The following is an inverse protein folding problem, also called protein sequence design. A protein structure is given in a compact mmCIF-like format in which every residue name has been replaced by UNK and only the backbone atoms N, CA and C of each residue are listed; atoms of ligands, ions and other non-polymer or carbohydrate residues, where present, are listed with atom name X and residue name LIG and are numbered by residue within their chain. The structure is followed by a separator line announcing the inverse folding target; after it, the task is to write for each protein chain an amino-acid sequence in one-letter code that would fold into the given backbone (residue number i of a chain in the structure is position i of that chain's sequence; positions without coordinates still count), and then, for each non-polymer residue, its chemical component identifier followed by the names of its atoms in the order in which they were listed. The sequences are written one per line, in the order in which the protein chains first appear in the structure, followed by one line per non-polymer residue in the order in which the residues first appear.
data_IF_973675321004
#
_entry.id   IF_973675321004
#
_cell.length_a   1.000
_cell.length_b   1.000
_cell.length_c   1.000
_cell.angle_alpha   90.00
_cell.angle_beta   90.00
_cell.angle_gamma   90.00
#
_symmetry.space_group_name_H-M   'P 1'
#
loop_
_entity.id
_entity.type
_entity.pdbx_description
1 polymer ?
#
# COMPACT_ATOMS: atom_id res chain seq x y z
N UNK A 1 -0.75 -56.00 32.00
CA UNK A 1 -1.71 -55.26 30.33
C UNK A 1 -2.02 -53.71 31.12
N UNK A 2 -2.01 -53.53 32.10
CA UNK A 2 -2.68 -52.32 32.56
C UNK A 2 -1.32 -50.62 32.32
N UNK A 3 -0.49 -51.02 32.03
CA UNK A 3 0.74 -50.49 31.60
C UNK A 3 0.65 -49.45 30.07
N UNK A 4 0.34 -51.00 29.16
CA UNK A 4 0.32 -50.51 27.85
C UNK A 4 -0.61 -49.59 27.63
N UNK A 5 -2.12 -49.56 28.39
CA UNK A 5 -2.96 -48.53 28.16
C UNK A 5 -2.44 -47.39 28.15
N UNK A 6 -2.05 -46.83 29.33
CA UNK A 6 -0.87 -45.40 29.54
C UNK A 6 -0.47 -44.85 28.98
N UNK A 7 0.76 -45.74 28.09
CA UNK A 7 1.33 -45.51 27.34
C UNK A 7 0.65 -45.03 25.58
N UNK A 8 -0.50 -45.76 25.54
CA UNK A 8 -0.98 -45.41 24.09
C UNK A 8 -1.59 -44.13 24.51
N UNK A 9 -1.99 -43.95 25.76
CA UNK A 9 -3.41 -42.64 25.59
C UNK A 9 -2.54 -41.48 25.85
N UNK A 10 -1.28 -42.14 26.19
CA UNK A 10 -0.02 -40.96 26.44
C UNK A 10 0.43 -40.58 24.60
N UNK A 11 0.63 -41.21 23.92
CA UNK A 11 1.03 -40.74 22.85
C UNK A 11 -0.09 -40.52 21.89
N UNK A 12 -1.55 -40.64 22.41
CA UNK A 12 -2.26 -39.96 21.13
C UNK A 12 -2.51 -39.15 22.02
N UNK A 13 -2.27 -38.47 22.93
CA UNK A 13 -2.35 -36.85 23.23
C UNK A 13 -1.38 -36.12 22.98
N UNK A 14 0.15 -36.65 22.88
CA UNK A 14 1.32 -35.77 22.30
C UNK A 14 1.01 -35.32 20.49
N UNK A 15 0.01 -36.31 19.69
CA UNK A 15 -0.22 -36.21 18.43
C UNK A 15 -1.14 -34.71 18.23
N UNK A 16 -1.87 -34.57 19.17
CA UNK A 16 -2.98 -33.24 18.85
C UNK A 16 -2.55 -31.99 19.07
N UNK A 17 -1.10 -31.84 19.54
CA UNK A 17 -0.71 -30.59 20.11
C UNK A 17 0.64 -30.78 18.84
N UNK A 18 0.41 -31.23 18.13
CA UNK A 18 1.16 -30.76 16.75
C UNK A 18 0.87 -30.28 15.32
N UNK A 19 -0.52 -29.91 15.83
CA UNK A 19 -1.36 -29.26 14.31
C UNK A 19 -1.83 -28.07 14.73
N UNK A 20 -1.11 -26.93 14.85
CA UNK A 20 -1.83 -25.67 13.74
C UNK A 20 -0.79 -24.66 14.02
N UNK A 21 0.09 -25.12 13.33
CA UNK A 21 1.30 -23.50 13.23
C UNK A 21 1.31 -23.79 11.76
N UNK A 22 0.08 -23.33 11.21
CA UNK A 22 0.22 -22.51 9.61
C UNK A 22 0.71 -21.34 9.58
N UNK A 23 2.05 -21.25 8.55
CA UNK A 23 2.51 -20.11 8.61
C UNK A 23 1.75 -19.07 8.15
N UNK A 24 1.30 -18.11 8.68
CA UNK A 24 0.72 -17.37 7.60
C UNK A 24 1.44 -16.37 7.00
N UNK A 25 1.92 -16.80 5.77
CA UNK A 25 2.66 -15.91 4.54
C UNK A 25 1.87 -15.19 4.29
N UNK A 26 2.40 -14.24 4.65
CA UNK A 26 1.97 -12.81 3.76
C UNK A 26 2.65 -12.86 2.56
N UNK A 27 2.30 -13.17 1.57
CA UNK A 27 2.37 -12.67 0.22
C UNK A 27 2.05 -11.30 0.06
N UNK A 28 2.87 -10.45 0.26
CA UNK A 28 2.69 -8.89 0.40
C UNK A 28 3.45 -8.93 -1.68
N UNK A 29 1.82 -8.95 -2.14
CA UNK A 29 1.95 -8.47 -3.58
C UNK A 29 2.06 -6.78 -3.94
N UNK A 30 3.07 -6.44 -3.17
CA UNK A 30 3.46 -4.99 -3.33
C UNK A 30 3.84 -4.86 -4.32
N UNK A 31 2.92 -4.13 -5.59
CA UNK A 31 3.60 -3.56 -7.26
C UNK A 31 4.78 -2.92 -6.83
N UNK A 32 5.68 -3.51 -7.72
CA UNK A 32 6.98 -2.73 -7.93
C UNK A 32 7.03 -1.71 -8.93
N UNK A 33 7.08 -0.65 -8.21
CA UNK A 33 7.21 0.87 -8.55
C UNK A 33 8.53 0.83 -8.56
N UNK A 34 8.86 1.81 -9.71
CA UNK A 34 10.56 2.26 -10.20
C UNK A 34 10.93 3.03 -9.21
N UNK A 35 10.23 4.06 -8.61
CA UNK A 35 10.81 4.36 -6.95
C UNK A 35 10.50 3.94 -5.71
N UNK A 36 10.98 4.30 -4.94
CA UNK A 36 10.75 3.97 -3.57
C UNK A 36 9.61 4.94 -3.21
N UNK A 37 8.56 4.43 -2.32
CA UNK A 37 7.10 5.21 -2.03
C UNK A 37 7.30 5.10 -0.55
N UNK A 38 7.28 6.58 -0.36
CA UNK A 38 6.76 6.65 1.17
C UNK A 38 5.32 7.71 2.04
N UNK A 39 4.81 6.86 2.32
CA UNK A 39 3.52 8.05 2.52
C UNK A 39 3.48 9.09 3.70
N UNK A 40 3.00 9.56 3.85
CA UNK A 40 3.01 10.89 4.59
C UNK A 40 3.58 10.10 6.24
N UNK A 41 3.41 9.52 6.66
CA UNK A 41 3.06 8.80 8.13
C UNK A 41 4.45 7.88 8.31
N UNK A 42 5.38 7.79 6.73
CA UNK A 42 6.80 6.94 6.91
C UNK A 42 7.81 7.86 6.16
N UNK A 43 8.97 7.56 6.36
CA UNK A 43 10.03 8.37 6.08
C UNK A 43 11.33 7.50 5.54
N UNK A 44 12.07 7.81 4.87
CA UNK A 44 13.27 7.20 4.12
C UNK A 44 14.11 7.17 5.47
N UNK A 45 15.06 5.80 5.45
CA UNK A 45 16.13 5.46 6.44
C UNK A 45 17.51 6.76 5.99
N UNK A 46 17.35 6.99 4.64
CA UNK A 46 18.02 7.63 3.78
C UNK A 46 17.82 8.98 3.86
N UNK A 47 19.40 9.83 3.82
CA UNK A 47 18.90 11.72 3.85
C UNK A 47 18.58 11.97 2.26
N UNK A 48 17.52 12.47 2.17
CA UNK A 48 17.25 12.78 0.12
C UNK A 48 17.01 14.25 0.35
N UNK A 49 17.08 14.21 -0.72
CA UNK A 49 16.58 15.96 -1.56
C UNK A 49 15.51 16.14 -2.32
N UNK A 50 14.27 17.04 -2.13
CA UNK A 50 13.25 17.02 -2.49
C UNK A 50 13.81 18.00 -3.69
N UNK A 51 13.04 16.96 -4.96
CA UNK A 51 13.45 17.62 -6.36
C UNK A 51 12.29 18.58 -6.84
N UNK A 52 11.35 17.97 -6.96
CA UNK A 52 9.42 18.53 -7.26
C UNK A 52 8.83 17.94 -6.41
N UNK A 53 7.48 18.83 -6.16
CA UNK A 53 5.93 18.15 -5.93
C UNK A 53 5.25 18.34 -6.97
N UNK A 54 4.94 17.01 -6.72
CA UNK A 54 3.63 16.05 -8.13
C UNK A 54 2.61 15.84 -7.70
N UNK A 55 1.41 16.50 -8.55
CA UNK A 55 -0.02 16.24 -8.27
C UNK A 55 -0.46 15.71 -9.44
N UNK A 56 -0.87 14.49 -9.16
CA UNK A 56 -2.22 13.69 -10.15
C UNK A 56 -3.26 13.74 -9.70
N UNK A 57 -4.24 14.14 -10.57
CA UNK A 57 -6.00 13.46 -10.20
C UNK A 57 -6.30 12.92 -11.29
N UNK A 58 -7.36 12.02 -11.07
CA UNK A 58 -8.14 11.37 -12.34
C UNK A 58 -9.50 11.40 -11.43
N UNK A 59 -10.61 11.33 -12.49
CA UNK A 59 -12.05 11.70 -12.00
C UNK A 59 -13.04 10.80 -13.03
N UNK A 60 -14.12 10.17 -12.13
CA UNK A 60 -14.48 9.12 -12.81
C UNK A 60 -16.43 9.70 -12.62
N UNK A 61 -17.16 8.96 -13.53
CA UNK A 61 -18.41 9.71 -13.32
C UNK A 61 -18.94 8.92 -12.22
N UNK A 62 -19.89 9.66 -11.93
CA UNK A 62 -20.99 9.10 -10.20
C UNK A 62 -21.88 8.15 -10.89
N UNK A 63 -22.21 6.91 -10.48
CA UNK A 63 -22.90 5.99 -11.03
C UNK A 63 -24.02 5.69 -10.19
N UNK A 64 -24.82 5.66 -10.55
CA UNK A 64 -26.47 5.67 -10.47
C UNK A 64 -26.60 5.03 -8.71
N UNK A 65 -25.99 3.74 -8.31
CA UNK A 65 -25.62 2.93 -6.97
C UNK A 65 -24.99 3.96 -5.62
N UNK A 66 -24.34 4.89 -6.38
CA UNK A 66 -23.85 5.84 -4.96
C UNK A 66 -24.69 6.70 -4.39
N UNK A 67 -25.81 7.10 -5.50
CA UNK A 67 -26.78 8.30 -5.21
C UNK A 67 -28.32 7.95 -5.14
N UNK A 68 -28.61 8.04 -3.72
CA UNK A 68 -30.15 8.07 -3.61
C UNK A 68 -31.10 9.22 -3.24
N UNK A 69 -31.86 9.83 -3.93
CA UNK A 69 -32.80 10.97 -3.54
C UNK A 69 -31.44 12.21 -2.99
N UNK A 70 -30.55 11.87 -4.42
CA UNK A 70 -29.37 13.46 -4.43
C UNK A 70 -28.29 13.29 -3.50
N UNK A 71 -28.67 12.29 -2.85
CA UNK A 71 -27.68 12.09 -1.30
C UNK A 71 -26.39 11.17 -1.75
N UNK A 72 -25.26 11.32 -1.70
CA UNK A 72 -24.28 9.91 -1.52
C UNK A 72 -24.53 9.11 -0.88
N UNK A 73 -24.81 8.12 -0.98
CA UNK A 73 -24.82 7.04 -0.24
C UNK A 73 -24.20 5.69 0.50
N UNK A 74 -22.85 5.75 -1.17
CA UNK A 74 -21.50 5.05 -0.96
C UNK A 74 -20.43 5.89 -2.25
N UNK A 75 -19.42 5.26 -1.12
CA UNK A 75 -18.10 6.27 -2.09
C UNK A 75 -17.86 5.09 -3.03
N UNK A 76 -17.36 5.37 -4.03
CA UNK A 76 -16.66 5.17 -5.09
C UNK A 76 -15.26 4.47 -4.74
N UNK A 77 -15.00 3.49 -3.95
CA UNK A 77 -13.56 2.96 -3.58
C UNK A 77 -12.87 2.28 -4.67
N UNK A 78 -12.22 2.70 -5.40
CA UNK A 78 -11.42 1.73 -6.39
C UNK A 78 -9.89 1.58 -6.04
N UNK A 79 -9.77 0.61 -5.33
CA UNK A 79 -8.28 0.81 -4.73
C UNK A 79 -7.39 -0.07 -6.37
N UNK A 80 -8.09 0.20 -7.74
CA UNK A 80 -7.13 0.12 -8.70
C UNK A 80 -6.70 1.32 -9.66
N UNK A 81 -7.70 1.67 -9.44
CA UNK A 81 -7.16 3.85 -9.45
C UNK A 81 -6.23 4.34 -9.03
N UNK A 82 -6.47 3.61 -7.66
CA UNK A 82 -5.59 4.46 -6.29
C UNK A 82 -3.98 3.90 -7.17
N UNK A 83 -3.57 2.46 -7.40
CA UNK A 83 -2.37 2.12 -7.94
C UNK A 83 -2.21 2.63 -9.71
N UNK A 84 -3.06 2.72 -9.69
CA UNK A 84 -2.56 3.36 -11.51
C UNK A 84 -2.54 4.39 -10.95
N UNK A 85 -2.62 5.75 -10.39
CA UNK A 85 -2.25 6.93 -9.89
C UNK A 85 -0.98 7.18 -9.64
N UNK A 86 -0.55 5.76 -8.64
CA UNK A 86 0.71 5.80 -7.95
C UNK A 86 1.97 5.58 -8.97
N UNK A 87 1.03 4.32 -9.82
CA UNK A 87 2.39 3.88 -10.64
C UNK A 87 2.56 4.73 -12.16
N UNK A 88 1.58 5.76 -12.54
CA UNK A 88 2.05 7.49 -13.31
C UNK A 88 2.76 8.36 -12.21
N UNK A 89 2.80 8.70 -11.10
CA UNK A 89 3.33 9.25 -10.67
C UNK A 89 4.61 8.65 -10.39
N UNK A 90 4.89 7.82 -9.93
CA UNK A 90 6.17 6.84 -9.75
C UNK A 90 7.05 6.76 -10.89
N UNK A 91 6.73 6.73 -12.28
CA UNK A 91 7.04 6.60 -12.94
C UNK A 91 7.54 8.30 -13.29
N UNK A 92 6.71 9.18 -13.02
CA UNK A 92 6.78 10.38 -13.36
C UNK A 92 8.50 11.21 -12.90
N UNK A 93 7.74 10.82 -11.10
CA UNK A 93 9.13 10.64 -10.07
C UNK A 93 10.73 10.31 -10.73
N UNK A 94 10.65 8.60 -11.56
CA UNK A 94 11.77 8.07 -12.34
C UNK A 94 11.92 9.14 -13.25
N UNK A 95 11.50 9.81 -14.12
CA UNK A 95 11.62 10.62 -15.42
C UNK A 95 12.30 11.65 -14.86
N UNK A 96 12.19 12.44 -13.74
CA UNK A 96 12.42 13.34 -13.71
C UNK A 96 14.18 13.27 -12.51
N UNK A 97 14.23 11.85 -12.43
CA UNK A 97 15.45 11.51 -11.77
C UNK A 97 15.62 11.34 -10.63
N UNK A 98 14.55 10.91 -10.03
CA UNK A 98 14.00 11.01 -8.56
C UNK A 98 14.32 9.09 -8.44
N UNK A 99 14.46 9.18 -6.76
CA UNK A 99 14.90 8.12 -6.48
C UNK A 99 13.62 7.66 -5.50
N UNK A 100 12.93 8.31 -5.14
CA UNK A 100 11.52 7.85 -3.93
C UNK A 100 10.50 9.14 -4.33
N UNK A 101 9.91 8.70 -4.02
CA UNK A 101 7.95 9.75 -3.80
C UNK A 101 8.22 9.48 -2.36
N UNK A 102 7.93 10.87 -1.52
CA UNK A 102 8.11 10.60 -0.21
C UNK A 102 6.87 11.73 0.34
N UNK A 103 6.06 11.82 1.42
CA UNK A 103 4.67 12.51 1.65
C UNK A 103 3.92 12.58 0.65
N UNK A 104 3.45 10.91 0.25
CA UNK A 104 2.62 10.65 -0.85
C UNK A 104 1.28 10.22 0.20
N UNK A 105 -0.04 11.17 -0.33
CA UNK A 105 -1.53 11.15 0.28
C UNK A 105 -2.07 11.23 -0.68
N UNK A 106 -3.53 10.31 -0.70
CA UNK A 106 -4.33 10.05 -1.24
C UNK A 106 -5.45 11.49 -0.70
N UNK A 107 -5.79 12.02 -1.45
CA UNK A 107 -7.40 13.01 -0.80
C UNK A 107 -8.76 12.47 -2.16
N UNK A 108 -9.25 12.36 -1.37
CA UNK A 108 -10.70 11.60 -2.31
C UNK A 108 -11.93 12.70 -2.11
N UNK A 109 -12.48 13.19 -3.85
CA UNK A 109 -13.18 14.04 -3.46
C UNK A 109 -14.29 13.63 -4.33
N UNK A 110 -15.62 14.36 -4.09
CA UNK A 110 -17.29 14.08 -4.99
C UNK A 110 -17.73 15.22 -5.26
N UNK A 111 -18.34 15.36 -6.29
CA UNK A 111 -19.12 16.62 -6.68
C UNK A 111 -20.92 15.39 -6.87
N UNK A 112 -21.44 16.23 -7.25
CA UNK A 112 -22.69 15.80 -7.93
C UNK A 112 -23.18 14.88 -8.94
N UNK A 113 -21.33 15.26 -9.89
CA UNK A 113 -21.34 14.40 -11.45
C UNK A 113 -20.58 13.41 -11.36
N UNK A 114 -19.23 13.46 -10.43
CA UNK A 114 -18.39 13.11 -10.98
C UNK A 114 -17.52 12.49 -9.33
N UNK A 115 -16.80 11.35 -9.13
CA UNK A 115 -15.81 11.19 -7.96
C UNK A 115 -14.32 11.03 -8.53
N UNK A 116 -13.63 11.83 -7.48
CA UNK A 116 -12.22 11.36 -7.79
C UNK A 116 -10.85 11.30 -6.58
N UNK A 117 -9.84 11.15 -7.19
CA UNK A 117 -8.62 11.05 -6.51
C UNK A 117 -7.62 11.80 -6.73
N UNK A 118 -7.05 12.96 -5.64
CA UNK A 118 -5.84 13.88 -6.16
C UNK A 118 -4.89 12.97 -4.91
N UNK A 119 -3.92 12.64 -5.84
CA UNK A 119 -2.62 12.06 -5.51
C UNK A 119 -1.64 13.01 -5.22
N UNK A 120 -0.87 13.38 -4.53
CA UNK A 120 0.08 14.40 -4.08
C UNK A 120 1.23 13.75 -3.59
N UNK A 121 2.41 13.64 -4.12
CA UNK A 121 4.43 13.55 -3.20
C UNK A 121 5.17 14.23 -3.75
N UNK A 122 5.89 14.52 -3.13
CA UNK A 122 7.47 15.04 -3.28
C UNK A 122 8.39 14.01 -3.98
N UNK A 123 8.70 14.44 -5.46
CA UNK A 123 10.08 13.41 -6.02
C UNK A 123 11.09 13.50 -4.68
N UNK A 124 11.44 12.52 -4.92
CA UNK A 124 12.92 12.83 -3.84
C UNK A 124 14.70 12.18 -4.35
N UNK A 125 15.23 12.83 -4.82
CA UNK A 125 17.22 11.86 -4.53
C UNK A 125 17.14 11.95 -3.79
N UNK A 126 18.24 10.30 -3.29
CA UNK A 126 19.03 9.95 -1.91
C UNK A 126 20.45 10.58 -2.19
N UNK A 127 20.80 11.64 -1.49
CA UNK A 127 22.42 11.54 -1.25
C UNK A 127 23.26 10.63 -1.26
N UNK A 128 24.08 10.80 -2.19
CA UNK A 128 25.05 10.06 -2.40
C UNK A 128 26.19 10.30 -0.89
N UNK A 129 26.50 9.47 -0.30
CA UNK A 129 27.31 9.92 1.19
C UNK A 129 28.57 9.44 0.67
N UNK A 130 29.30 10.49 0.07
CA UNK A 130 30.83 10.46 -0.16
C UNK A 130 31.44 10.03 1.28
N UNK A 131 32.01 9.01 1.40
CA UNK A 131 32.49 8.26 2.12
C UNK A 131 34.34 9.33 2.20
N UNK A 132 34.04 10.13 3.11
CA UNK A 132 35.64 11.11 3.16
C UNK A 132 36.64 9.61 3.63
N UNK A 133 37.08 9.41 2.70
CA UNK A 133 38.47 8.78 2.83
C UNK A 133 39.46 9.73 3.65
#
# INVERSE_FOLDING_TARGET
MKTSTKLIVGLLLSSALAGCFRPIVYLQNRPNYPVDIFYTNERPERPFVPLRELEIKNETPVVAQQMVNRRMVKRGNNMQEKELLLARMSLQAKNLGADALVDVQYSYYTSMTANGYVLKGVAAKYRVEYEQQ
#
